data_IF_279596940675
#
_entry.id   IF_279596940675
#
_cell.length_a   1.000
_cell.length_b   1.000
_cell.length_c   1.000
_cell.angle_alpha   90.00
_cell.angle_beta   90.00
_cell.angle_gamma   90.00
#
_symmetry.space_group_name_H-M   'P 1'
#
loop_
_entity.id
_entity.type
_entity.pdbx_description
1 polymer ?
#
# COMPACT_ATOMS: atom_id res chain seq x y z
N UNK A 1 -5.43 -6.46 -24.95
CA UNK A 1 -3.93 -7.62 -24.43
C UNK A 1 -2.87 -6.82 -24.84
N UNK A 2 -2.45 -6.96 -26.32
CA UNK A 2 -1.25 -6.13 -26.88
C UNK A 2 -0.69 -4.62 -26.01
N UNK A 3 -1.77 -3.90 -26.27
CA UNK A 3 -1.53 -2.41 -25.63
C UNK A 3 -1.37 -2.14 -24.06
N UNK A 4 -1.64 -3.03 -23.65
CA UNK A 4 -1.66 -2.82 -22.09
C UNK A 4 0.15 -3.51 -21.81
N UNK A 5 0.44 -4.84 -22.26
CA UNK A 5 1.65 -4.96 -21.80
C UNK A 5 2.34 -4.29 -22.43
N UNK A 6 2.53 -3.70 -23.42
CA UNK A 6 3.34 -2.56 -24.37
C UNK A 6 3.50 -1.26 -23.22
N UNK A 7 1.87 -0.97 -22.16
CA UNK A 7 2.11 0.32 -21.63
C UNK A 7 2.92 0.14 -20.08
N UNK A 8 2.97 -1.18 -19.29
CA UNK A 8 3.19 -1.67 -18.14
C UNK A 8 4.78 -2.31 -18.09
N UNK A 9 5.54 -2.60 -19.40
CA UNK A 9 6.89 -3.17 -19.38
C UNK A 9 7.57 -1.55 -19.89
N UNK A 10 6.83 -0.15 -20.06
CA UNK A 10 7.40 0.77 -19.96
C UNK A 10 7.91 1.25 -19.51
N UNK A 11 9.47 2.06 -19.31
CA UNK A 11 10.32 2.40 -18.58
C UNK A 11 9.81 3.72 -18.17
N UNK A 12 8.99 4.55 -17.97
CA UNK A 12 8.44 5.24 -17.63
C UNK A 12 7.62 4.69 -16.24
N UNK A 13 6.71 3.61 -16.70
CA UNK A 13 5.88 2.85 -15.84
C UNK A 13 6.58 2.41 -14.82
N UNK A 14 7.93 1.51 -14.95
CA UNK A 14 8.91 0.64 -14.33
C UNK A 14 9.48 1.74 -13.19
N UNK A 15 9.67 3.02 -13.86
CA UNK A 15 10.44 4.05 -12.66
C UNK A 15 9.47 4.66 -11.90
N UNK A 16 8.15 4.98 -11.95
CA UNK A 16 7.09 5.32 -11.21
C UNK A 16 6.94 3.96 -10.32
N UNK A 17 6.61 2.50 -10.91
CA UNK A 17 6.23 1.77 -9.90
C UNK A 17 7.54 1.51 -8.75
N UNK A 18 8.84 1.88 -9.06
CA UNK A 18 10.10 1.77 -8.39
C UNK A 18 10.42 2.69 -7.25
N UNK A 19 9.99 4.31 -8.23
CA UNK A 19 9.35 4.99 -6.79
C UNK A 19 8.30 5.36 -5.59
N UNK A 20 7.19 4.21 -6.25
CA UNK A 20 5.87 3.70 -5.54
C UNK A 20 6.47 3.27 -4.12
N UNK A 21 7.50 1.94 -4.84
CA UNK A 21 7.62 0.67 -4.06
C UNK A 21 8.53 1.23 -2.29
N UNK A 22 9.62 2.51 -3.28
CA UNK A 22 10.25 2.92 -2.42
C UNK A 22 9.82 3.95 -1.68
N UNK A 23 8.73 4.85 -1.57
CA UNK A 23 7.90 5.48 -0.65
C UNK A 23 6.89 4.21 0.22
N UNK A 24 6.22 3.30 -0.56
CA UNK A 24 5.58 2.21 0.52
C UNK A 24 6.74 1.49 1.43
N UNK A 25 7.44 1.54 1.02
CA UNK A 25 8.50 0.49 2.27
C UNK A 25 9.07 1.73 3.54
N UNK A 26 9.84 2.78 2.60
CA UNK A 26 10.12 3.28 3.85
C UNK A 26 9.35 4.76 4.33
N UNK A 27 8.06 4.87 4.04
CA UNK A 27 6.87 5.62 4.71
C UNK A 27 6.52 5.42 5.62
N UNK A 28 6.03 4.07 5.64
CA UNK A 28 5.50 3.43 6.89
C UNK A 28 6.35 3.30 7.64
N UNK A 29 7.56 3.18 8.04
CA UNK A 29 8.66 3.17 8.94
C UNK A 29 9.30 4.66 9.64
N UNK A 30 8.97 5.62 8.57
CA UNK A 30 9.41 7.20 8.82
C UNK A 30 7.94 6.98 9.87
N UNK A 31 6.68 6.76 9.64
CA UNK A 31 6.04 7.56 10.23
C UNK A 31 5.73 6.88 11.56
N UNK A 32 6.72 5.73 11.96
CA UNK A 32 6.42 4.76 13.12
C UNK A 32 7.46 5.73 14.10
N UNK A 33 8.19 5.99 13.04
CA UNK A 33 9.94 6.92 13.68
C UNK A 33 9.32 8.19 14.43
N UNK A 34 8.57 9.25 13.67
CA UNK A 34 7.83 10.19 14.02
C UNK A 34 6.78 10.21 14.84
N UNK A 35 6.61 9.17 15.43
CA UNK A 35 5.60 9.30 16.51
C UNK A 35 4.54 10.59 15.57
N UNK A 36 3.87 10.07 14.40
CA UNK A 36 2.80 10.68 14.13
C UNK A 36 1.19 11.06 14.85
N UNK A 37 0.90 11.37 15.19
CA UNK A 37 -0.61 11.06 15.66
C UNK A 37 -1.79 10.55 15.03
N UNK A 38 -1.30 11.12 13.80
CA UNK A 38 -2.81 10.87 12.46
C UNK A 38 -2.12 10.61 11.82
N UNK A 39 -2.96 9.03 11.65
CA UNK A 39 -1.99 8.07 10.16
C UNK A 39 -2.93 8.15 8.88
N UNK A 40 -3.66 9.49 8.95
CA UNK A 40 -4.28 9.99 7.85
C UNK A 40 -4.01 9.89 6.47
N UNK A 41 -2.68 10.76 6.40
CA UNK A 41 -1.96 10.78 5.08
C UNK A 41 -0.80 9.67 4.76
N UNK A 42 -1.03 9.13 5.77
CA UNK A 42 0.06 7.76 5.16
C UNK A 42 -1.31 7.01 4.68
N UNK A 43 -1.87 6.56 5.20
CA UNK A 43 -2.93 5.51 4.57
C UNK A 43 -3.45 6.51 3.11
N UNK A 44 -3.54 7.62 2.77
CA UNK A 44 -4.14 7.96 1.87
C UNK A 44 -2.66 7.58 0.26
N UNK A 45 -1.20 7.86 1.07
CA UNK A 45 -0.28 7.57 0.14
C UNK A 45 -0.12 6.11 -0.40
N UNK A 46 -0.13 5.06 0.97
CA UNK A 46 0.19 3.83 0.84
C UNK A 46 -1.34 3.35 -0.05
N UNK A 47 -2.37 4.05 -0.13
CA UNK A 47 -3.66 3.59 -0.71
C UNK A 47 -3.43 3.36 -2.13
N UNK A 48 -2.63 4.70 -2.50
CA UNK A 48 -2.39 5.27 -3.86
C UNK A 48 -1.04 4.06 -4.76
N UNK A 49 -0.57 3.89 -3.37
CA UNK A 49 0.89 2.99 -4.24
C UNK A 49 0.17 1.46 -4.53
N UNK A 50 -0.47 1.23 -3.39
CA UNK A 50 -1.20 -0.01 -3.54
C UNK A 50 -2.46 -0.14 -4.56
N UNK A 51 -3.24 0.93 -5.09
CA UNK A 51 -3.59 1.29 -6.56
C UNK A 51 -2.68 0.69 -7.86
N UNK A 52 -1.56 1.74 -8.06
CA UNK A 52 -0.47 1.57 -9.08
C UNK A 52 -0.06 -0.12 -8.97
N UNK A 53 0.78 -0.34 -8.35
CA UNK A 53 1.11 -2.17 -7.73
C UNK A 53 -0.50 -3.13 -7.85
N UNK A 54 -1.90 -2.67 -7.52
CA UNK A 54 -2.51 -3.72 -8.59
C UNK A 54 -2.56 -3.07 -9.60
N UNK A 55 -2.61 -2.65 -10.18
CA UNK A 55 -2.92 -2.51 -11.85
C UNK A 55 -2.03 -3.17 -12.27
N UNK A 56 -0.79 -2.56 -12.01
CA UNK A 56 0.08 -3.58 -12.18
C UNK A 56 0.26 -5.16 -12.32
N UNK A 57 0.28 -5.28 -11.18
CA UNK A 57 0.14 -7.00 -10.86
C UNK A 57 -1.22 -7.43 -11.65
N UNK A 58 -2.80 -6.74 -11.88
CA UNK A 58 -3.79 -7.58 -12.65
C UNK A 58 -3.44 -7.49 -13.65
N UNK A 59 -2.83 -6.14 -14.66
CA UNK A 59 -2.55 -5.97 -15.77
C UNK A 59 -1.72 -7.30 -16.07
N UNK A 60 -0.30 -7.15 -15.51
CA UNK A 60 0.35 -8.60 -15.90
C UNK A 60 -0.34 -10.01 -15.91
N UNK A 61 -1.13 -10.11 -14.76
CA UNK A 61 -1.70 -11.41 -15.08
C UNK A 61 -3.00 -11.74 -15.33
N UNK A 62 -3.15 -10.50 -15.90
CA UNK A 62 -4.23 -10.83 -17.40
C UNK A 62 -3.82 -11.09 -18.62
N UNK A 63 -2.27 -10.37 -19.31
CA UNK A 63 -2.32 -10.30 -20.19
C UNK A 63 -1.02 -11.23 -21.01
N UNK A 64 -0.10 -12.05 -19.75
CA UNK A 64 0.68 -12.88 -19.80
C UNK A 64 0.25 -14.32 -19.34
N UNK A 65 0.05 -15.52 -19.57
CA UNK A 65 -0.52 -16.52 -19.00
C UNK A 65 0.58 -17.03 -18.80
N UNK A 66 1.96 -17.07 -19.06
CA UNK A 66 3.39 -17.51 -18.30
C UNK A 66 3.43 -17.01 -16.83
N UNK A 67 3.00 -15.64 -16.77
CA UNK A 67 2.77 -14.89 -15.43
C UNK A 67 2.43 -15.35 -14.41
N UNK A 68 1.39 -16.12 -14.83
CA UNK A 68 0.49 -17.17 -13.69
C UNK A 68 0.94 -18.31 -13.32
N UNK A 69 1.29 -18.10 -11.43
CA UNK A 69 1.97 -19.10 -10.86
C UNK A 69 3.63 -19.08 -10.78
N UNK A 70 3.88 -18.19 -11.68
CA UNK A 70 5.65 -17.47 -11.82
C UNK A 70 5.88 -17.26 -10.32
N UNK A 71 7.35 -17.28 -10.08
CA UNK A 71 7.99 -16.78 -9.30
C UNK A 71 7.97 -15.29 -8.97
N UNK A 72 7.50 -14.36 -10.02
CA UNK A 72 7.15 -12.70 -10.26
C UNK A 72 5.97 -12.97 -9.68
N UNK A 73 4.84 -13.73 -9.83
CA UNK A 73 3.59 -13.18 -9.45
C UNK A 73 3.86 -14.02 -8.07
N UNK A 74 4.13 -14.73 -7.34
CA UNK A 74 4.44 -14.66 -5.76
C UNK A 74 4.74 -13.34 -5.23
N UNK A 75 6.05 -13.13 -5.74
CA UNK A 75 6.54 -11.83 -5.10
C UNK A 75 5.32 -10.46 -5.27
N UNK A 76 5.19 -9.80 -6.15
CA UNK A 76 4.00 -9.23 -6.27
C UNK A 76 2.99 -9.03 -5.54
N UNK A 77 2.37 -10.49 -5.80
CA UNK A 77 1.47 -10.55 -4.81
C UNK A 77 1.31 -10.83 -3.01
N UNK A 78 2.45 -11.27 -2.83
CA UNK A 78 3.08 -10.96 -1.27
C UNK A 78 3.47 -9.45 -1.06
N UNK A 79 3.96 -8.40 -1.93
CA UNK A 79 4.39 -7.28 -1.96
C UNK A 79 3.01 -6.72 -1.74
N UNK A 80 1.94 -7.23 -2.59
CA UNK A 80 0.55 -6.26 -2.32
C UNK A 80 0.03 -6.40 -1.31
N UNK A 81 0.22 -7.53 -0.19
CA UNK A 81 -0.79 -8.39 0.70
C UNK A 81 0.22 -7.61 1.42
N UNK A 82 1.50 -7.22 1.83
CA UNK A 82 2.50 -6.45 2.72
C UNK A 82 1.79 -4.93 3.06
N UNK A 83 1.44 -4.50 1.70
CA UNK A 83 0.96 -3.31 1.50
C UNK A 83 -0.49 -3.27 2.65
N UNK A 84 -1.28 -4.39 2.35
CA UNK A 84 -2.47 -4.61 2.92
C UNK A 84 -2.39 -4.19 4.38
N UNK A 85 -1.52 -4.87 4.76
CA UNK A 85 -1.13 -4.63 6.46
C UNK A 85 -0.98 -3.29 6.88
N UNK A 86 0.33 -2.73 6.35
CA UNK A 86 0.86 -1.15 6.15
C UNK A 86 -0.63 -0.67 6.19
N UNK A 87 -1.37 -0.72 5.37
CA UNK A 87 -2.57 0.06 5.50
C UNK A 87 -3.16 0.46 7.10
N UNK A 88 -3.48 1.40 7.56
CA UNK A 88 -3.65 1.28 9.10
C UNK A 88 -5.44 0.89 9.14
N UNK A 89 -6.19 1.69 8.27
CA UNK A 89 -7.10 1.02 8.06
C UNK A 89 -8.43 0.10 8.65
N UNK A 90 -7.49 -0.93 8.30
CA UNK A 90 -8.25 -2.18 8.58
C UNK A 90 -7.87 -2.53 10.31
N UNK A 91 -7.61 -2.00 11.44
CA UNK A 91 -7.19 -2.52 12.65
C UNK A 91 -8.06 -1.57 13.61
N UNK A 92 -8.63 -0.64 13.16
CA UNK A 92 -9.73 -0.20 14.05
C UNK A 92 -9.06 1.18 14.52
N UNK A 93 -9.89 2.22 15.46
CA UNK A 93 -9.59 3.13 15.59
C UNK A 93 -7.73 3.35 16.81
N UNK A 94 -7.44 4.57 16.45
CA UNK A 94 -6.35 4.65 17.05
C UNK A 94 -6.38 4.43 18.64
N UNK A 95 -5.30 3.22 19.61
CA UNK A 95 -5.40 3.31 20.72
C UNK A 95 -5.02 4.14 21.53
N UNK A 96 -4.27 5.20 21.09
CA UNK A 96 -3.76 6.85 21.72
C UNK A 96 -4.88 7.90 21.33
N UNK A 97 -6.09 7.63 21.40
CA UNK A 97 -6.97 8.33 21.45
C UNK A 97 -7.21 8.44 22.91
N UNK A 98 -7.24 9.84 23.67
CA UNK A 98 -7.02 9.80 25.28
C UNK A 98 -8.64 9.36 25.11
N UNK A 99 -9.13 8.57 26.02
CA UNK A 99 -10.67 8.24 26.49
C UNK A 99 -10.47 9.44 27.50
N UNK A 100 -10.99 10.35 27.12
CA UNK A 100 -11.43 11.85 28.48
C UNK A 100 -13.05 11.06 28.77
N UNK A 101 -12.51 10.07 29.91
CA UNK A 101 -13.62 9.87 30.71
C UNK A 101 -13.52 11.30 31.81
N UNK A 102 -14.89 11.49 30.93
CA UNK A 102 -15.81 12.98 31.58
C UNK A 102 -16.47 11.85 33.24
N UNK A 103 -15.25 12.57 34.53
CA UNK A 103 -15.87 12.13 35.64
C UNK A 103 -16.99 13.19 35.43
N UNK A 104 -18.02 12.98 35.28
CA UNK A 104 -19.29 14.18 35.32
C UNK A 104 -19.49 13.54 36.70
N UNK A 105 -19.40 14.55 37.87
CA UNK A 105 -20.21 15.05 39.02
C UNK A 105 -20.95 13.75 39.32
N UNK A 106 -20.38 12.80 40.00
CA UNK A 106 -20.85 12.89 41.43
C UNK A 106 -21.22 13.07 42.39
N UNK A 107 -22.12 13.91 42.61
CA UNK A 107 -22.19 14.64 44.01
C UNK A 107 -22.21 13.76 45.10
#
# INVERSE_FOLDING_TARGET
>A
AIGVKKFLVGRCFSIVAMIALFVALFFADLFVLCQVPTNTELDIILTFCFAVFGFEFLGLSLTDASYLLGFFFWMDLLGTISMVADISYMYGADATAPNVINVGEAE
#
